data_IF_636742111660
#
_entry.id   IF_636742111660
#
_cell.length_a   1.000
_cell.length_b   1.000
_cell.length_c   1.000
_cell.angle_alpha   90.00
_cell.angle_beta   90.00
_cell.angle_gamma   90.00
#
_symmetry.space_group_name_H-M   'P 1'
#
loop_
_entity.id
_entity.type
_entity.pdbx_description
1 polymer ?
#
# COMPACT_ATOMS: atom_id res chain seq x y z
N UNK A 1 27.14 -24.86 -19.80
CA UNK A 1 27.77 -23.44 -19.98
C UNK A 1 26.64 -21.89 -19.97
N UNK A 2 26.21 -22.33 -20.43
CA UNK A 2 25.14 -20.99 -20.94
C UNK A 2 24.73 -20.31 -20.01
N UNK A 3 24.44 -21.16 -18.63
CA UNK A 3 23.48 -20.80 -17.74
C UNK A 3 23.44 -19.61 -16.97
N UNK A 4 24.63 -18.85 -17.08
CA UNK A 4 24.34 -17.25 -16.94
C UNK A 4 23.74 -16.27 -17.13
N UNK A 5 22.55 -16.64 -18.06
CA UNK A 5 21.77 -16.03 -18.90
C UNK A 5 20.79 -15.23 -17.77
N UNK A 6 20.43 -16.03 -16.60
CA UNK A 6 19.14 -15.86 -16.20
C UNK A 6 19.71 -14.89 -15.08
N UNK A 7 21.18 -14.43 -14.27
CA UNK A 7 21.10 -14.07 -13.21
C UNK A 7 21.62 -12.23 -14.12
N UNK A 8 21.74 -12.29 -15.29
CA UNK A 8 22.09 -10.94 -16.04
C UNK A 8 20.39 -10.35 -16.16
N UNK A 9 19.27 -11.20 -15.87
CA UNK A 9 18.17 -10.53 -16.08
C UNK A 9 17.61 -9.33 -14.70
N UNK A 10 17.85 -9.96 -13.38
CA UNK A 10 18.15 -9.71 -12.23
C UNK A 10 18.51 -8.55 -11.85
N UNK A 11 20.12 -8.35 -12.83
CA UNK A 11 21.02 -7.28 -12.01
C UNK A 11 21.61 -6.97 -12.85
N UNK A 12 20.92 -7.13 -14.33
CA UNK A 12 21.40 -6.44 -15.22
C UNK A 12 22.28 -5.13 -15.51
N UNK A 13 21.92 -4.61 -14.37
CA UNK A 13 22.04 -2.40 -14.97
C UNK A 13 23.01 -2.43 -14.04
N UNK A 14 23.88 -2.63 -14.40
CA UNK A 14 25.26 -1.77 -13.49
C UNK A 14 25.58 -0.73 -13.50
N UNK A 15 24.64 -0.14 -13.82
CA UNK A 15 25.13 1.51 -14.03
C UNK A 15 23.51 2.14 -13.29
N UNK A 16 22.68 1.01 -12.55
CA UNK A 16 21.46 1.32 -12.16
C UNK A 16 21.59 1.18 -10.56
N UNK A 17 21.48 2.55 -10.15
CA UNK A 17 21.81 2.33 -8.76
C UNK A 17 20.00 1.71 -7.58
N UNK A 18 20.57 0.95 -7.19
CA UNK A 18 19.48 -0.18 -7.13
C UNK A 18 18.55 1.14 -5.67
N UNK A 19 17.34 0.96 -6.03
CA UNK A 19 16.62 1.77 -4.64
C UNK A 19 17.47 2.75 -3.76
N UNK A 20 17.09 3.97 -3.54
CA UNK A 20 16.93 4.98 -2.68
C UNK A 20 16.01 4.96 -1.95
N UNK A 21 15.92 4.40 -0.63
CA UNK A 21 15.16 4.91 0.20
C UNK A 21 15.09 6.50 1.08
N UNK A 22 13.99 6.63 1.00
CA UNK A 22 13.92 8.01 2.09
C UNK A 22 12.56 7.81 2.74
N UNK A 23 13.07 8.13 3.99
CA UNK A 23 12.15 7.72 4.78
C UNK A 23 10.97 9.36 4.72
N UNK A 24 9.46 9.00 4.91
CA UNK A 24 8.86 9.75 5.24
C UNK A 24 8.04 10.00 6.35
N UNK A 25 6.93 10.58 6.21
CA UNK A 25 6.09 10.77 7.74
C UNK A 25 5.29 8.81 7.69
N UNK A 26 5.56 8.74 9.18
CA UNK A 26 4.66 7.76 9.75
C UNK A 26 3.34 7.23 9.41
N UNK A 27 2.99 6.30 9.17
CA UNK A 27 1.02 6.18 9.30
C UNK A 27 0.73 6.79 10.36
N UNK A 28 -0.38 7.40 10.00
CA UNK A 28 -0.85 7.95 11.55
C UNK A 28 -2.08 7.13 11.92
N UNK A 29 -2.53 5.59 10.95
CA UNK A 29 -3.33 5.02 11.56
C UNK A 29 -2.86 3.84 12.75
N UNK A 30 -3.29 2.96 13.02
CA UNK A 30 -2.85 2.31 13.56
C UNK A 30 -2.55 0.69 12.70
N UNK A 31 -1.39 0.59 13.85
CA UNK A 31 -0.33 -0.50 12.94
C UNK A 31 -1.43 -1.70 12.91
N UNK A 32 -0.97 -2.14 11.49
CA UNK A 32 -1.65 -3.38 10.81
C UNK A 32 -0.80 -4.41 9.80
N UNK A 33 -1.49 -5.72 9.37
CA UNK A 33 -1.13 -6.50 8.84
C UNK A 33 -2.18 -6.33 7.83
N UNK A 34 -1.80 -6.79 6.34
CA UNK A 34 -2.44 -7.60 5.60
C UNK A 34 -4.02 -6.23 5.25
N UNK A 35 -2.68 -5.11 4.86
CA UNK A 35 -3.87 -4.29 4.60
C UNK A 35 -4.04 -4.41 2.40
N UNK A 36 -4.74 -3.76 2.26
CA UNK A 36 -5.35 -3.36 1.16
C UNK A 36 -4.56 -2.22 0.73
N UNK A 37 -4.25 -2.17 -0.60
CA UNK A 37 -3.82 -0.33 -1.29
C UNK A 37 -3.88 -0.19 -2.66
N UNK A 38 -4.19 0.82 -3.09
CA UNK A 38 -3.80 1.21 -4.68
C UNK A 38 -3.73 2.41 -4.69
N UNK A 39 -3.61 3.04 -5.63
CA UNK A 39 -3.01 4.36 -5.78
C UNK A 39 -4.01 5.33 -6.77
N UNK A 40 -4.04 6.50 -6.89
CA UNK A 40 -4.58 7.35 -7.77
C UNK A 40 -4.15 8.57 -7.89
N UNK A 41 -3.49 8.88 -8.80
CA UNK A 41 -2.72 10.13 -9.31
C UNK A 41 -1.21 9.78 -8.33
N UNK A 42 -1.18 10.71 -7.32
CA UNK A 42 0.01 11.13 -6.50
C UNK A 42 -0.40 10.51 -4.90
N UNK A 43 -1.80 10.41 -4.81
CA UNK A 43 -2.14 9.85 -3.46
C UNK A 43 -2.32 8.35 -3.63
N UNK A 44 -1.66 7.92 -2.46
CA UNK A 44 -1.47 6.48 -2.17
C UNK A 44 -2.58 6.06 -1.33
N UNK A 45 -3.35 5.18 -1.58
CA UNK A 45 -4.29 4.47 0.06
C UNK A 45 -4.13 3.18 0.37
N UNK A 46 -4.38 3.17 1.92
CA UNK A 46 -4.22 1.92 2.64
C UNK A 46 -5.35 1.70 2.84
N UNK A 47 -6.33 1.22 2.70
CA UNK A 47 -7.50 0.47 3.54
C UNK A 47 -7.43 -0.90 4.38
N UNK A 48 -8.05 -1.36 5.27
CA UNK A 48 -8.78 -2.22 5.84
C UNK A 48 -7.46 -3.24 6.34
N UNK A 49 -7.48 -4.21 6.52
CA UNK A 49 -6.32 -4.85 7.02
C UNK A 49 -6.40 -5.43 8.41
N UNK A 50 -5.41 -6.24 9.34
CA UNK A 50 -5.76 -6.87 10.66
C UNK A 50 -4.86 -6.29 11.38
N UNK A 51 -5.56 -5.68 12.93
CA UNK A 51 -4.96 -5.21 13.80
C UNK A 51 -4.61 -6.56 15.32
N UNK A 52 -3.39 -6.76 15.31
CA UNK A 52 -2.59 -8.00 16.25
C UNK A 52 -2.82 -7.74 17.25
N UNK A 53 -2.55 -6.87 17.92
CA UNK A 53 -3.06 -6.44 19.39
C UNK A 53 -3.86 -6.58 19.56
N UNK A 54 -5.46 -6.68 19.10
CA UNK A 54 -6.99 -6.49 19.57
C UNK A 54 -7.20 -7.37 18.76
N UNK A 55 -6.78 -8.10 17.81
CA UNK A 55 -7.24 -9.00 17.19
C UNK A 55 -8.40 -8.79 16.27
N UNK A 56 -8.22 -7.63 15.54
CA UNK A 56 -9.80 -7.00 15.02
C UNK A 56 -9.01 -6.80 13.60
N UNK A 57 -10.28 -7.02 12.45
CA UNK A 57 -10.41 -6.76 11.50
C UNK A 57 -10.46 -5.35 10.95
N UNK A 58 -10.03 -4.40 10.18
CA UNK A 58 -10.31 -3.27 10.20
C UNK A 58 -11.25 -2.81 8.88
N UNK A 59 -11.70 -1.68 8.86
CA UNK A 59 -12.19 -1.11 7.54
C UNK A 59 -12.05 0.44 7.41
N UNK A 60 -11.44 0.75 7.62
CA UNK A 60 -10.98 2.46 7.81
C UNK A 60 -9.55 2.31 6.60
N UNK A 61 -9.76 3.45 5.98
CA UNK A 61 -9.12 3.92 4.50
C UNK A 61 -8.50 5.29 5.01
N UNK A 62 -6.91 5.24 4.52
CA UNK A 62 -6.23 6.09 4.80
C UNK A 62 -5.80 6.54 3.54
N UNK A 63 -5.50 8.10 3.05
CA UNK A 63 -5.07 8.67 1.93
C UNK A 63 -3.19 9.07 2.47
N UNK A 64 -2.47 8.82 1.34
CA UNK A 64 -1.09 9.70 1.79
C UNK A 64 -1.10 10.65 0.57
N UNK A 65 -0.80 11.60 0.53
CA UNK A 65 -0.37 12.63 -0.35
C UNK A 65 1.26 12.95 -0.27
N UNK A 66 1.66 12.21 -1.60
CA UNK A 66 2.91 11.73 -1.26
C UNK A 66 4.04 13.37 -1.81
N UNK A 67 2.98 14.60 -1.97
CA UNK A 67 4.07 16.07 -2.39
C UNK A 67 3.80 16.76 -0.93
N UNK A 68 2.59 16.34 -0.22
CA UNK A 68 2.23 16.57 1.80
C UNK A 68 2.92 16.20 2.03
N UNK A 69 3.78 14.97 2.24
CA UNK A 69 4.08 13.60 3.11
C UNK A 69 3.10 14.09 4.56
N UNK A 70 1.62 13.71 3.81
CA UNK A 70 1.04 13.43 5.05
C UNK A 70 0.01 12.15 4.70
N UNK A 71 -0.46 11.88 5.79
CA UNK A 71 -1.76 11.17 5.91
C UNK A 71 -3.28 11.83 6.03
N UNK A 72 -4.09 11.66 5.65
CA UNK A 72 -5.81 11.80 6.09
C UNK A 72 -6.57 10.72 5.68
N UNK A 73 -7.39 10.78 7.22
CA UNK A 73 -8.09 9.58 7.03
C UNK A 73 -9.69 9.87 6.12
N UNK A 74 -9.43 9.08 5.01
CA UNK A 74 -10.69 9.05 4.63
C UNK A 74 -11.92 8.53 5.16
N UNK A 75 -13.12 8.47 4.37
CA UNK A 75 -14.65 7.85 5.57
C UNK A 75 -14.34 6.18 4.94
N UNK A 76 -14.69 5.37 6.13
CA UNK A 76 -14.18 3.84 6.24
C UNK A 76 -15.51 3.78 5.55
N UNK A 77 -15.18 1.91 5.52
CA UNK A 77 -16.31 1.67 4.57
C UNK A 77 -17.35 1.59 4.84
N UNK A 78 -18.63 1.30 4.17
CA UNK A 78 -19.60 1.31 4.37
C UNK A 78 -19.96 0.74 5.96
N UNK A 79 -21.33 0.89 7.04
CA UNK A 79 -21.93 0.00 8.07
C UNK A 79 -21.89 -1.35 7.36
N UNK A 80 -22.87 -1.84 5.84
CA UNK A 80 -22.86 -2.63 5.60
C UNK A 80 -21.99 -3.37 4.92
N UNK A 81 -20.81 -3.19 4.82
CA UNK A 81 -19.39 -3.79 4.50
C UNK A 81 -19.02 -4.05 5.68
N UNK A 82 -18.66 -5.22 5.79
CA UNK A 82 -17.69 -6.40 6.76
C UNK A 82 -16.56 -5.23 6.85
N UNK A 83 -15.53 -4.96 7.81
CA UNK A 83 -14.10 -5.10 8.04
C UNK A 83 -13.46 -7.12 7.67
N UNK A 84 -12.27 -6.27 6.98
CA UNK A 84 -11.32 -7.56 6.49
C UNK A 84 -9.91 -7.43 6.31
N UNK A 85 -9.38 -8.29 5.77
CA UNK A 85 -8.00 -8.10 6.01
C UNK A 85 -7.62 -9.27 4.68
N UNK A 86 -6.70 -8.85 3.75
CA UNK A 86 -6.13 -9.97 3.36
C UNK A 86 -6.77 -9.29 1.47
N UNK A 87 -7.78 -8.38 1.47
CA UNK A 87 -8.18 -8.31 0.45
C UNK A 87 -7.37 -7.23 -0.66
N UNK A 88 -7.86 -7.61 -1.81
CA UNK A 88 -7.02 -7.01 -2.68
C UNK A 88 -7.79 -5.57 -3.50
N UNK A 89 -6.70 -4.53 -3.88
CA UNK A 89 -7.14 -2.97 -3.72
C UNK A 89 -6.33 -2.93 -5.14
N UNK A 90 -7.75 -2.43 -6.07
CA UNK A 90 -6.79 -1.53 -7.33
C UNK A 90 -7.94 -0.40 -7.67
N UNK A 91 -7.16 0.45 -8.70
CA UNK A 91 -8.21 1.41 -8.87
C UNK A 91 -8.09 1.47 -10.74
N UNK A 92 -9.58 1.96 -11.03
CA UNK A 92 -9.81 2.45 -12.40
C UNK A 92 -9.92 3.89 -12.76
N UNK A 93 -9.80 4.40 -13.10
CA UNK A 93 -9.38 5.67 -13.38
C UNK A 93 -9.33 7.12 -11.85
N UNK A 94 -10.72 7.06 -11.29
CA UNK A 94 -10.38 8.09 -10.25
C UNK A 94 -11.05 7.13 -9.43
N UNK A 95 -11.36 6.11 -9.37
CA UNK A 95 -12.17 5.12 -8.62
C UNK A 95 -11.39 4.10 -8.01
N UNK A 96 -11.28 3.85 -6.81
CA UNK A 96 -10.61 2.88 -5.82
C UNK A 96 -11.52 1.51 -5.52
N UNK A 97 -11.21 0.17 -5.84
CA UNK A 97 -11.86 -0.86 -5.16
C UNK A 97 -11.00 -1.19 -3.88
N UNK A 98 -11.93 -2.14 -3.71
CA UNK A 98 -11.55 -3.17 -2.51
C UNK A 98 -12.68 -4.33 -2.32
#
# INVERSE_FOLDING_TARGET
>A
MVVLLSLVACTDDTEYTAGVWYRRSDFDGVARTDAAGFTIGNIGYLCTGYRGSTKDRLKDCWAYDIEANSWTQCTSMPDAAPARNAATGFAVGTKGYI
#
